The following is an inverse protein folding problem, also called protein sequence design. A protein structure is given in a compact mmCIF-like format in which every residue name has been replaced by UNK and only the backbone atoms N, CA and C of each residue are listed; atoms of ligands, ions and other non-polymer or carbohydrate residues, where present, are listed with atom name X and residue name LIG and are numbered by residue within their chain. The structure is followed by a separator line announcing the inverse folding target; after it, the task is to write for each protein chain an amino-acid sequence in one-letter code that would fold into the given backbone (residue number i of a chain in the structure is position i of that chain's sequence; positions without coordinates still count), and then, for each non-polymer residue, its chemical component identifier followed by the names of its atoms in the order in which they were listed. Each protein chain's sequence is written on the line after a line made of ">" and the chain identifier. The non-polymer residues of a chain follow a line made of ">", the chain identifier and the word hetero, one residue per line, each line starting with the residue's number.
data_IF_338906804700
#
_entry.id   IF_338906804700
#
_cell.length_a   1.000
_cell.length_b   1.000
_cell.length_c   1.000
_cell.angle_alpha   90.00
_cell.angle_beta   90.00
_cell.angle_gamma   90.00
#
_symmetry.space_group_name_H-M   'P 1'
#
loop_
_entity.id
_entity.type
_entity.pdbx_description
1 polymer ?
#
# COMPACT_ATOMS: atom_id res chain seq x y z
N UNK A 1 -17.14 2.56 -15.81
CA UNK A 1 -16.50 2.27 -14.19
C UNK A 1 -14.95 2.93 -14.46
N UNK A 2 -14.60 3.80 -13.23
CA UNK A 2 -13.25 4.63 -13.50
C UNK A 2 -11.95 3.38 -13.40
N UNK A 3 -10.72 3.57 -13.57
CA UNK A 3 -9.75 2.93 -13.63
C UNK A 3 -8.53 3.55 -12.70
N UNK A 4 -8.32 3.23 -11.07
CA UNK A 4 -6.72 4.38 -10.91
C UNK A 4 -6.07 2.85 -10.09
N UNK A 5 -4.53 3.12 -10.97
CA UNK A 5 -3.42 2.77 -11.29
C UNK A 5 -2.46 3.28 -9.54
N UNK A 6 -2.18 2.56 -8.54
CA UNK A 6 -1.20 2.67 -7.45
C UNK A 6 -0.46 1.72 -7.11
N UNK A 7 0.65 2.32 -6.73
CA UNK A 7 2.00 1.44 -6.12
C UNK A 7 2.34 1.64 -4.73
N UNK A 8 2.68 0.31 -4.44
CA UNK A 8 3.48 0.22 -2.80
C UNK A 8 4.24 -0.48 -2.73
N UNK A 9 4.81 -0.56 -1.34
CA UNK A 9 5.93 -1.00 -0.84
C UNK A 9 5.68 -2.18 0.21
N UNK A 10 5.92 -3.26 0.27
CA UNK A 10 6.38 -3.91 1.50
C UNK A 10 7.53 -3.62 2.00
N UNK A 11 7.54 -3.33 2.76
CA UNK A 11 9.12 -3.12 3.83
C UNK A 11 9.54 -3.83 5.06
N UNK A 12 10.06 -5.35 5.19
CA UNK A 12 10.03 -5.51 6.69
C UNK A 12 11.49 -5.43 7.24
N UNK A 13 11.56 -5.46 8.77
CA UNK A 13 12.85 -4.87 8.95
C UNK A 13 12.78 -5.59 10.44
N UNK A 14 14.05 -6.65 10.83
CA UNK A 14 13.99 -6.29 12.32
C UNK A 14 12.08 -7.46 13.15
N UNK A 15 12.10 -7.94 11.89
CA UNK A 15 9.98 -8.25 12.40
C UNK A 15 9.29 -7.79 12.71
N UNK A 16 9.58 -6.07 12.08
CA UNK A 16 8.35 -5.29 11.60
C UNK A 16 8.12 -4.56 10.41
N UNK A 17 6.88 -4.71 9.75
CA UNK A 17 6.79 -4.07 8.51
C UNK A 17 6.01 -2.27 8.52
N UNK A 18 7.00 -1.60 7.61
CA UNK A 18 6.51 -0.47 7.68
C UNK A 18 5.25 -0.26 7.12
N UNK A 19 4.51 0.61 7.98
CA UNK A 19 3.08 1.34 7.56
C UNK A 19 2.54 2.44 8.00
N UNK A 20 1.79 2.85 7.01
CA UNK A 20 1.49 4.80 7.08
C UNK A 20 -0.04 4.81 7.84
N UNK A 21 -0.22 5.66 8.13
CA UNK A 21 -1.85 5.58 8.41
C UNK A 21 -2.54 6.41 7.68
N UNK A 22 -3.53 5.83 7.22
CA UNK A 22 -4.77 6.39 6.74
C UNK A 22 -5.35 7.08 7.16
N UNK A 23 -5.96 8.38 6.91
CA UNK A 23 -7.11 9.13 7.33
C UNK A 23 -7.31 10.52 6.42
N UNK A 24 -9.09 10.07 5.90
CA UNK A 24 -9.19 10.92 5.27
C UNK A 24 -10.82 10.58 5.34
N UNK A 25 -11.26 12.06 4.91
CA UNK A 25 -13.25 11.81 4.89
C UNK A 25 -14.10 11.12 5.84
N UNK A 26 -13.28 11.25 7.47
CA UNK A 26 -13.66 10.72 8.75
C UNK A 26 -13.50 8.65 8.29
N UNK A 27 -12.52 8.29 7.28
CA UNK A 27 -12.03 7.07 7.73
C UNK A 27 -10.68 6.84 7.97
N UNK A 28 -10.25 5.99 8.46
CA UNK A 28 -9.09 5.72 8.78
C UNK A 28 -8.55 3.99 9.12
N UNK A 29 -6.95 3.76 8.74
CA UNK A 29 -6.82 2.72 8.87
C UNK A 29 -5.27 2.64 8.57
N UNK A 30 -4.72 1.37 8.93
CA UNK A 30 -3.04 1.34 8.92
C UNK A 30 -3.36 0.73 7.48
N UNK A 31 -2.05 1.50 6.44
CA UNK A 31 -1.83 0.72 5.15
C UNK A 31 -0.60 0.33 4.53
N UNK A 32 0.15 -0.11 3.50
CA UNK A 32 1.01 -0.02 2.65
C UNK A 32 1.73 1.23 2.37
N UNK A 33 2.92 1.72 2.62
CA UNK A 33 3.16 3.54 2.26
C UNK A 33 2.98 3.26 0.33
N UNK A 34 2.06 4.24 -0.32
CA UNK A 34 2.08 3.86 -1.56
C UNK A 34 0.72 5.02 -1.86
N UNK A 35 1.02 4.93 -3.35
CA UNK A 35 -0.13 5.75 -3.80
C UNK A 35 -0.73 5.68 -5.35
N UNK A 36 -1.28 6.37 -5.53
CA UNK A 36 -1.79 6.18 -7.32
C UNK A 36 -0.20 7.58 -7.83
N UNK A 37 -0.65 6.88 -9.53
CA UNK A 37 0.58 7.56 -9.93
C UNK A 37 0.31 8.31 -10.61
N UNK A 38 1.26 9.26 -10.53
CA UNK A 38 1.54 10.80 -11.38
C UNK A 38 1.41 10.71 -12.56
N UNK A 39 1.47 11.58 -13.46
CA UNK A 39 1.50 11.39 -14.82
C UNK A 39 2.98 11.69 -15.71
N UNK A 40 3.23 10.62 -16.52
CA UNK A 40 4.55 9.99 -16.96
C UNK A 40 5.16 8.77 -15.92
N UNK A 41 4.77 9.00 -15.13
CA UNK A 41 5.24 7.49 -14.04
C UNK A 41 4.72 6.34 -14.47
N UNK A 42 6.19 5.21 -14.11
CA UNK A 42 5.65 3.88 -14.00
C UNK A 42 5.09 3.72 -12.45
N UNK A 43 4.88 2.68 -12.31
CA UNK A 43 4.65 1.86 -10.66
C UNK A 43 6.10 1.86 -10.08
N UNK A 44 6.83 1.67 -10.38
CA UNK A 44 8.39 1.84 -9.47
C UNK A 44 8.54 3.26 -9.02
N UNK A 45 8.68 4.16 -10.02
CA UNK A 45 9.10 4.98 -9.40
C UNK A 45 7.79 6.15 -8.51
N UNK A 46 6.28 5.71 -8.65
CA UNK A 46 5.73 5.79 -7.67
C UNK A 46 5.66 5.36 -6.39
N UNK A 47 5.79 3.94 -6.65
CA UNK A 47 6.10 3.32 -4.93
C UNK A 47 7.25 3.85 -4.31
N UNK A 48 8.66 4.34 -4.99
CA UNK A 48 9.85 5.16 -4.62
C UNK A 48 9.23 6.66 -4.09
N UNK A 49 8.61 7.42 -4.63
CA UNK A 49 8.32 8.76 -4.62
C UNK A 49 7.24 8.63 -3.41
N UNK A 50 6.34 7.50 -3.67
CA UNK A 50 5.23 7.68 -2.35
C UNK A 50 5.45 7.44 -0.82
N UNK A 51 6.92 6.21 -0.86
CA UNK A 51 7.26 5.77 0.49
C UNK A 51 8.07 6.85 0.95
N UNK A 52 9.00 7.72 0.59
CA UNK A 52 9.46 9.47 0.64
C UNK A 52 8.37 10.31 1.48
N UNK A 53 7.16 10.26 0.54
CA UNK A 53 6.63 11.27 1.07
C UNK A 53 5.74 10.92 2.13
N UNK A 54 5.18 10.15 2.46
CA UNK A 54 4.85 9.41 3.89
C UNK A 54 5.28 8.73 4.94
N UNK A 55 6.45 8.68 4.89
CA UNK A 55 7.45 7.80 5.58
C UNK A 55 8.57 8.48 6.04
N UNK A 56 8.97 9.17 4.87
CA UNK A 56 11.12 10.30 4.73
C UNK A 56 12.08 9.12 4.63
N UNK A 57 11.50 7.73 4.11
CA UNK A 57 12.80 6.91 3.83
C UNK A 57 12.57 6.76 2.45
N UNK A 58 13.94 7.06 1.62
CA UNK A 58 14.28 6.24 0.54
C UNK A 58 14.25 4.97 0.38
N UNK A 59 13.60 4.40 -0.15
CA UNK A 59 13.76 3.21 -0.69
C UNK A 59 14.15 2.72 -1.83
N UNK A 60 14.48 1.32 -1.67
CA UNK A 60 14.92 0.95 -3.17
C UNK A 60 14.13 -0.63 -3.02
N UNK A 61 13.66 -0.73 -4.50
CA UNK A 61 13.01 -1.88 -5.37
C UNK A 61 14.03 -3.37 -5.49
N UNK A 62 13.27 -4.37 -4.37
CA UNK A 62 13.86 -5.69 -5.09
C UNK A 62 12.84 -6.28 -5.69
N UNK A 63 11.87 -6.53 -5.55
CA UNK A 63 10.88 -7.30 -6.69
C UNK A 63 9.34 -6.75 -6.67
N UNK A 64 8.89 -7.42 -8.03
CA UNK A 64 7.27 -6.83 -7.95
C UNK A 64 6.70 -8.33 -7.64
N UNK A 65 6.06 -8.00 -6.46
CA UNK A 65 5.45 -9.22 -5.91
C UNK A 65 4.23 -9.67 -6.37
N UNK A 66 3.23 -8.62 -7.11
CA UNK A 66 2.02 -8.95 -7.89
C UNK A 66 1.30 -7.66 -7.93
N UNK A 67 0.10 -8.17 -8.66
CA UNK A 67 -0.73 -6.99 -8.76
C UNK A 67 -2.25 -7.11 -8.35
N UNK A 68 -2.80 -6.67 -7.54
CA UNK A 68 -4.54 -6.67 -7.29
C UNK A 68 -5.09 -5.84 -7.68
N UNK A 69 -5.85 -6.11 -7.38
CA UNK A 69 -7.36 -5.05 -7.97
C UNK A 69 -8.56 -5.10 -6.70
N UNK A 70 -9.10 -4.15 -6.59
CA UNK A 70 -10.18 -4.03 -5.67
C UNK A 70 -11.42 -3.10 -6.54
N UNK A 71 -12.35 -3.63 -6.46
CA UNK A 71 -13.61 -2.61 -7.11
C UNK A 71 -14.56 -2.26 -5.59
N UNK A 72 -14.41 -0.78 -5.90
CA UNK A 72 -15.09 0.39 -4.72
C UNK A 72 -16.27 0.44 -5.68
N UNK A 73 -17.48 0.35 -5.00
CA UNK A 73 -19.02 0.72 -5.27
C UNK A 73 -19.03 2.39 -5.54
N UNK A 74 -19.54 2.69 -6.36
CA UNK A 74 -20.15 4.46 -6.32
C UNK A 74 -20.24 5.22 -5.39
N UNK A 75 -20.89 4.10 -4.42
CA UNK A 75 -21.79 4.94 -2.76
C UNK A 75 -20.37 4.48 -2.22
N UNK A 76 -19.52 4.22 -1.58
CA UNK A 76 -18.70 3.35 -1.45
C UNK A 76 -17.58 4.60 -1.44
N UNK A 77 -17.65 5.64 -2.32
CA UNK A 77 -16.32 6.49 -3.16
C UNK A 77 -16.49 7.77 -2.63
N UNK A 78 -15.47 8.70 -2.79
CA UNK A 78 -15.84 10.11 -1.68
C UNK A 78 -17.23 10.55 -2.67
N UNK A 79 -17.70 11.64 -2.20
CA UNK A 79 -19.03 12.25 -2.39
C UNK A 79 -18.75 13.06 -3.89
N UNK A 80 -20.12 12.94 -4.78
CA UNK A 80 -20.07 13.00 -5.88
C UNK A 80 -19.80 12.14 -6.95
N UNK A 81 -19.08 10.84 -6.97
CA UNK A 81 -18.84 9.71 -7.72
C UNK A 81 -20.12 9.44 -8.02
N UNK A 82 -19.99 9.13 -9.58
CA UNK A 82 -21.11 8.97 -9.86
C UNK A 82 -20.84 7.22 -10.53
N UNK A 83 -19.66 6.67 -10.74
CA UNK A 83 -19.11 5.09 -11.19
C UNK A 83 -18.39 4.69 -10.21
N UNK A 84 -18.59 3.41 -10.35
CA UNK A 84 -17.42 2.34 -9.38
C UNK A 84 -15.87 2.59 -9.74
N UNK A 85 -14.96 2.27 -8.64
CA UNK A 85 -13.38 2.62 -9.17
C UNK A 85 -12.93 0.70 -9.26
N UNK A 86 -12.48 0.86 -10.29
CA UNK A 86 -11.33 -0.81 -9.87
C UNK A 86 -10.03 0.29 -9.86
N UNK A 87 -9.74 0.03 -8.21
CA UNK A 87 -8.29 0.22 -8.08
C UNK A 87 -6.91 -1.14 -8.41
N UNK A 88 -6.31 -0.99 -8.95
CA UNK A 88 -5.13 -1.47 -9.55
C UNK A 88 -4.13 -0.87 -8.16
N UNK A 89 -3.70 -2.28 -8.06
CA UNK A 89 -2.62 -1.72 -6.68
C UNK A 89 -1.63 -3.01 -7.10
N UNK A 90 -0.37 -2.14 -7.57
CA UNK A 90 0.91 -2.70 -8.22
C UNK A 90 2.12 -3.00 -6.32
N UNK A 91 2.25 -4.01 -5.90
CA UNK A 91 3.13 -4.19 -4.86
C UNK A 91 4.42 -4.93 -5.28
N UNK A 92 5.22 -4.06 -4.26
CA UNK A 92 6.78 -4.59 -4.40
C UNK A 92 7.57 -4.83 -3.23
N UNK A 93 8.50 -5.76 -2.95
CA UNK A 93 9.02 -6.07 -2.21
C UNK A 93 10.36 -4.83 -2.07
N UNK A 94 10.41 -4.07 -0.61
CA UNK A 94 11.15 -3.17 -0.90
C UNK A 94 12.25 -3.00 0.22
N UNK A 95 13.44 -1.94 0.30
CA UNK A 95 14.33 -2.02 1.71
C UNK A 95 14.53 -0.09 2.01
N UNK A 96 15.02 0.01 2.62
CA UNK A 96 15.56 1.34 3.82
C UNK A 96 16.45 1.56 3.10
N UNK A 97 16.96 2.52 1.96
CA UNK A 97 18.50 2.68 1.58
C UNK A 97 18.79 3.93 2.68
N UNK A 98 17.93 5.11 2.55
CA UNK A 98 18.55 5.72 3.54
C UNK A 98 17.45 6.80 4.39
N UNK A 99 17.60 7.85 4.78
CA UNK A 99 16.55 8.81 5.09
C UNK A 99 16.16 8.37 6.85
N UNK A 100 14.94 9.66 7.20
CA UNK A 100 14.61 9.33 8.52
C UNK A 100 13.42 9.05 8.91
N UNK A 101 12.53 8.54 9.84
CA UNK A 101 11.01 8.43 9.70
C UNK A 101 10.80 9.61 9.63
N UNK A 102 9.45 9.96 9.23
CA UNK A 102 9.10 11.57 9.21
C UNK A 102 7.22 11.27 9.25
N UNK A 103 6.78 12.25 9.12
CA UNK A 103 5.25 11.50 9.06
C UNK A 103 5.08 12.96 8.09
N UNK A 104 3.57 12.58 6.82
CA UNK A 104 3.84 13.55 5.90
C UNK A 104 2.44 14.75 6.61
N UNK A 105 2.97 15.81 6.31
CA UNK A 105 2.30 17.16 6.55
C UNK A 105 0.94 17.41 6.34
N UNK A 106 0.71 16.82 4.80
CA UNK A 106 -0.53 17.95 3.68
C UNK A 106 -1.09 16.59 3.17
N UNK A 107 -0.92 15.61 3.33
CA UNK A 107 -1.65 14.52 2.78
C UNK A 107 -2.57 13.68 2.97
N UNK A 108 -2.58 12.40 3.17
CA UNK A 108 -3.87 11.33 3.44
C UNK A 108 -3.60 10.81 4.61
N UNK A 109 -2.27 10.74 4.79
CA UNK A 109 -1.35 10.19 5.97
C UNK A 109 -0.44 10.69 6.54
N UNK A 110 -1.30 10.90 7.95
CA UNK A 110 -0.81 11.08 9.12
C UNK A 110 0.33 10.74 9.90
N UNK A 111 0.37 9.86 9.54
CA UNK A 111 1.87 8.87 10.51
C UNK A 111 2.69 7.84 10.00
N UNK A 112 3.39 7.49 9.89
CA UNK A 112 4.08 6.56 9.83
C UNK A 112 4.88 5.45 10.70
N UNK A 113 5.01 3.95 10.94
CA UNK A 113 4.95 3.75 11.90
C UNK A 113 6.04 2.07 11.62
N UNK A 114 7.18 1.77 12.43
CA UNK A 114 7.30 0.35 12.04
C UNK A 114 5.93 -0.41 13.05
N UNK A 115 5.52 -1.75 12.72
CA UNK A 115 4.92 -2.38 13.04
C UNK A 115 5.24 -3.76 13.83
N UNK A 116 5.45 -4.12 14.70
CA UNK A 116 6.09 -5.65 14.86
C UNK A 116 4.72 -6.84 14.32
N UNK A 117 5.30 -7.52 13.11
CA UNK A 117 4.38 -8.09 12.66
C UNK A 117 3.49 -9.21 13.39
N UNK A 118 3.95 -9.51 14.94
CA UNK A 118 3.03 -10.34 15.64
C UNK A 118 1.98 -9.15 16.30
N UNK A 119 1.76 -8.03 16.02
CA UNK A 119 0.87 -7.12 16.17
C UNK A 119 0.22 -6.41 15.39
N UNK A 120 -0.22 -7.04 14.07
CA UNK A 120 -0.83 -6.83 13.03
C UNK A 120 -2.12 -6.78 12.99
N UNK A 121 -2.60 -7.96 13.98
CA UNK A 121 -3.71 -8.06 14.43
C UNK A 121 -4.61 -7.36 15.50
N UNK A 122 -3.87 -6.51 16.18
CA UNK A 122 -3.86 -5.53 17.13
C UNK A 122 -4.44 -3.96 16.29
N UNK A 123 -4.07 -4.09 15.20
CA UNK A 123 -4.10 -2.61 13.94
C UNK A 123 -5.87 -3.09 13.65
N UNK A 124 -6.11 -1.75 12.99
CA UNK A 124 -6.97 -1.16 12.09
C UNK A 124 -6.18 -1.28 10.75
N UNK A 125 -6.37 -2.38 9.98
CA UNK A 125 -5.26 -2.10 8.98
C UNK A 125 -6.01 -2.76 7.57
N UNK A 126 -5.88 -2.17 6.37
CA UNK A 126 -6.71 -2.42 5.19
C UNK A 126 -5.97 -3.50 4.83
N UNK A 127 -6.96 -3.84 3.69
CA UNK A 127 -7.25 -5.89 3.21
C UNK A 127 -5.97 -5.75 2.59
N UNK A 128 -5.37 -4.28 1.81
CA UNK A 128 -4.10 -4.94 1.08
C UNK A 128 -2.78 -5.14 1.99
N UNK A 129 -2.91 -4.89 3.28
CA UNK A 129 -1.93 -5.21 4.11
C UNK A 129 -1.30 -6.55 3.72
N UNK A 130 -2.67 -7.68 4.11
CA UNK A 130 -2.73 -9.28 4.23
C UNK A 130 -2.66 -9.41 2.82
N UNK A 131 -3.18 -9.00 1.94
CA UNK A 131 -3.07 -9.37 0.29
C UNK A 131 -1.42 -9.56 0.15
N UNK A 132 -0.48 -8.29 0.70
CA UNK A 132 0.43 -7.90 0.08
C UNK A 132 1.60 -9.03 0.96
N UNK A 133 1.51 -9.28 2.20
CA UNK A 133 2.25 -10.21 2.90
C UNK A 133 2.15 -11.61 2.99
N UNK A 134 0.81 -12.03 1.98
CA UNK A 134 1.00 -13.34 1.34
C UNK A 134 1.54 -13.58 0.04
N UNK A 135 1.34 -12.45 -0.57
CA UNK A 135 2.25 -11.99 -2.12
C UNK A 135 3.91 -12.39 -1.77
N UNK A 136 4.03 -11.70 -0.38
CA UNK A 136 5.50 -11.66 0.00
C UNK A 136 6.31 -12.54 0.20
N UNK A 137 5.38 -13.79 0.62
CA UNK A 137 5.49 -15.05 1.32
C UNK A 137 5.90 -16.32 0.20
N UNK A 138 4.42 -15.83 -0.79
CA UNK A 138 4.65 -17.22 -1.79
C UNK A 138 4.96 -16.67 -2.76
N UNK A 139 5.44 -15.44 -3.61
CA UNK A 139 6.24 -15.03 -4.53
C UNK A 139 5.97 -15.83 -5.71
N UNK A 140 4.51 -15.94 -6.10
CA UNK A 140 3.90 -16.30 -7.20
C UNK A 140 4.78 -16.23 -8.27
N UNK A 141 5.23 -16.75 -9.25
CA UNK A 141 5.59 -16.08 -10.55
C UNK A 141 4.91 -15.62 -11.25
N UNK A 142 3.49 -16.08 -11.46
CA UNK A 142 2.53 -14.84 -12.24
C UNK A 142 1.95 -13.47 -11.78
N UNK A 143 2.31 -13.35 -10.14
CA UNK A 143 2.03 -12.18 -9.29
C UNK A 143 0.45 -11.75 -8.99
N UNK A 144 -0.03 -13.38 -9.11
CA UNK A 144 -1.60 -13.10 -9.06
C UNK A 144 -1.86 -13.48 -7.43
N UNK A 145 -2.28 -12.90 -6.58
CA UNK A 145 -2.83 -13.22 -5.31
C UNK A 145 -3.49 -14.13 -5.18
N UNK A 146 -3.98 -14.50 -3.96
CA UNK A 146 -4.78 -15.66 -3.42
C UNK A 146 -6.05 -15.09 -3.96
N UNK A 147 -7.03 -16.18 -3.79
CA UNK A 147 -8.58 -15.85 -3.77
C UNK A 147 -8.64 -15.48 -2.30
N UNK A 148 -9.95 -14.65 -2.50
CA UNK A 148 -10.73 -14.69 -1.20
C UNK A 148 -10.39 -15.73 -0.26
N UNK A 149 -11.11 -16.92 -0.72
CA UNK A 149 -11.02 -18.15 0.09
C UNK A 149 -10.27 -18.74 0.43
N UNK A 150 -8.98 -18.79 -0.72
CA UNK A 150 -7.51 -18.93 -0.16
C UNK A 150 -6.99 -18.01 0.93
N UNK A 151 -7.88 -17.14 1.31
CA UNK A 151 -6.56 -16.30 2.29
C UNK A 151 -7.30 -16.41 3.72
N UNK A 152 -7.88 -17.62 3.89
CA UNK A 152 -8.42 -17.85 5.51
C UNK A 152 -7.81 -18.62 6.21
#
# INVERSE_FOLDING_TARGET
>A
MDIRVAAYGVIIRDGCILLAHWNEHGRSGWTLPGGGLEGGENPAQTAVREIFEETGYHAGLDVLLGIDNHVIAARSRLAGATHPLNAIRVLYRAHVISGEITHELDGSSDEARWVPLDELDELKTVELVRIALALNEREPANGIPMSSDERR
#
